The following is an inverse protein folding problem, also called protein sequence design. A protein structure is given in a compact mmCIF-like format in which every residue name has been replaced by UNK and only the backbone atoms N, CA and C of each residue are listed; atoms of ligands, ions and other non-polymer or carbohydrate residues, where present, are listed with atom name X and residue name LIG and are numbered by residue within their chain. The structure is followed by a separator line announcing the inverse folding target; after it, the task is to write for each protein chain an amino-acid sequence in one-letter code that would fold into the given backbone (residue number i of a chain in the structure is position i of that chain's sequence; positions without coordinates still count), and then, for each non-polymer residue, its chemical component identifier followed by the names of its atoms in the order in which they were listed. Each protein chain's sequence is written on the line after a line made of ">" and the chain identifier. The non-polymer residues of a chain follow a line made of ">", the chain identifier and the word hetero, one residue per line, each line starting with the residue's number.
data_IF_316246427814
#
_entry.id   IF_316246427814
#
_cell.length_a   1.000
_cell.length_b   1.000
_cell.length_c   1.000
_cell.angle_alpha   90.00
_cell.angle_beta   90.00
_cell.angle_gamma   90.00
#
_symmetry.space_group_name_H-M   'P 1'
#
loop_
_entity.id
_entity.type
_entity.pdbx_description
1 polymer ?
#
# COMPACT_ATOMS: atom_id res chain seq x y z
N UNK A 1 15.54 43.48 -26.95
CA UNK A 1 14.22 43.14 -26.37
C UNK A 1 14.70 40.99 -26.26
N UNK A 2 15.14 40.86 -24.89
CA UNK A 2 15.47 39.41 -24.99
C UNK A 2 14.59 38.19 -23.91
N UNK A 3 13.98 37.45 -24.77
CA UNK A 3 13.31 36.60 -24.65
C UNK A 3 13.69 35.92 -23.06
N UNK A 4 12.80 35.63 -22.08
CA UNK A 4 13.65 34.99 -20.77
C UNK A 4 12.79 33.67 -21.14
N UNK A 5 13.63 32.43 -21.81
CA UNK A 5 13.03 31.25 -21.79
C UNK A 5 12.88 30.99 -20.40
N UNK A 6 11.63 30.66 -20.65
CA UNK A 6 10.76 30.23 -18.73
C UNK A 6 11.76 28.47 -18.53
N UNK A 7 12.63 28.61 -17.91
CA UNK A 7 13.30 27.31 -18.05
C UNK A 7 12.33 26.04 -16.99
N UNK A 8 11.97 25.32 -17.88
CA UNK A 8 10.66 23.96 -16.80
C UNK A 8 11.04 24.26 -15.36
N UNK A 9 10.50 23.62 -14.10
CA UNK A 9 10.15 23.73 -13.29
C UNK A 9 10.74 22.14 -12.63
N UNK A 10 11.24 21.39 -13.62
CA UNK A 10 11.66 20.17 -13.45
C UNK A 10 13.10 19.53 -12.89
N UNK A 11 13.81 21.16 -13.09
CA UNK A 11 15.58 20.70 -11.89
C UNK A 11 15.20 21.09 -10.56
N UNK A 12 14.25 21.73 -10.03
CA UNK A 12 13.75 22.03 -8.63
C UNK A 12 13.33 20.76 -7.84
N UNK A 13 12.11 19.38 -8.82
CA UNK A 13 11.76 18.37 -8.19
C UNK A 13 13.09 17.91 -8.07
N UNK A 14 14.20 17.52 -9.06
CA UNK A 14 15.01 16.54 -8.44
C UNK A 14 15.97 17.02 -7.60
N UNK A 15 16.55 17.87 -7.73
CA UNK A 15 17.26 18.37 -6.16
C UNK A 15 16.91 18.43 -4.60
N UNK A 16 15.19 18.36 -4.84
CA UNK A 16 14.43 18.17 -3.38
C UNK A 16 14.39 16.95 -3.30
N UNK A 17 14.05 15.56 -4.48
CA UNK A 17 14.12 14.51 -3.91
C UNK A 17 15.27 13.63 -3.79
N UNK A 18 16.55 14.15 -4.16
CA UNK A 18 17.90 13.52 -3.97
C UNK A 18 18.46 14.34 -2.57
N UNK A 19 17.83 15.52 -2.15
CA UNK A 19 18.28 15.42 -0.93
C UNK A 19 17.22 15.18 0.14
N UNK A 20 15.89 14.73 -0.17
CA UNK A 20 15.23 13.72 0.61
C UNK A 20 15.77 12.32 0.59
N UNK A 21 16.04 11.65 -0.74
CA UNK A 21 16.86 10.61 -0.16
C UNK A 21 18.14 10.31 0.11
N UNK A 22 19.20 11.25 0.17
CA UNK A 22 20.60 11.63 1.34
C UNK A 22 19.66 11.13 2.42
N UNK A 23 18.69 12.17 3.19
CA UNK A 23 18.73 12.00 4.51
C UNK A 23 17.92 10.77 4.85
N UNK A 24 16.98 10.56 3.95
CA UNK A 24 16.72 8.88 4.35
C UNK A 24 17.75 7.92 4.58
N UNK A 25 18.42 7.89 3.44
CA UNK A 25 20.07 7.11 3.42
C UNK A 25 20.57 7.18 4.54
N UNK A 26 21.00 8.07 5.10
CA UNK A 26 21.42 9.16 6.56
C UNK A 26 21.07 8.53 7.71
N UNK A 27 19.47 8.52 7.73
CA UNK A 27 18.99 8.41 9.17
C UNK A 27 18.84 6.81 9.17
N UNK A 28 18.63 5.60 7.95
CA UNK A 28 19.09 4.54 7.62
C UNK A 28 20.49 3.93 8.36
N UNK A 29 21.68 4.75 8.01
CA UNK A 29 22.44 4.64 8.33
C UNK A 29 22.87 4.36 9.67
N UNK A 30 22.79 5.95 10.29
CA UNK A 30 22.80 5.97 11.86
C UNK A 30 22.33 5.49 12.35
N UNK A 31 20.70 5.08 12.72
CA UNK A 31 19.35 4.72 13.28
C UNK A 31 19.36 3.44 12.74
N UNK A 32 19.03 2.61 11.66
CA UNK A 32 19.25 1.60 11.16
C UNK A 32 17.27 1.49 10.37
N UNK A 33 17.10 3.12 10.39
CA UNK A 33 15.68 3.13 9.78
C UNK A 33 15.37 4.69 9.65
N UNK A 34 14.55 5.09 8.79
CA UNK A 34 13.93 6.37 9.15
C UNK A 34 12.56 6.39 9.15
N UNK A 35 12.02 7.98 9.70
CA UNK A 35 10.04 7.67 9.86
C UNK A 35 10.35 8.72 8.05
N UNK A 36 9.40 8.05 7.49
CA UNK A 36 8.96 8.39 6.38
C UNK A 36 7.61 8.94 6.25
N UNK A 37 6.91 9.77 5.72
CA UNK A 37 5.46 10.10 5.04
C UNK A 37 5.19 9.03 3.72
N UNK A 38 4.04 8.44 4.15
CA UNK A 38 3.62 7.58 2.40
C UNK A 38 3.79 8.35 1.20
N UNK A 39 3.42 9.78 1.53
CA UNK A 39 3.58 10.61 -0.29
C UNK A 39 4.94 10.74 -0.29
N UNK A 40 5.63 10.79 0.33
CA UNK A 40 7.12 10.81 0.17
C UNK A 40 7.78 9.68 -1.49
N UNK A 41 7.19 8.33 -0.51
CA UNK A 41 7.80 7.08 -0.90
C UNK A 41 6.49 6.27 -1.56
N UNK A 42 5.69 6.84 -1.94
CA UNK A 42 4.39 6.15 -2.69
C UNK A 42 3.48 7.24 -3.05
N UNK A 43 2.97 7.03 -4.06
CA UNK A 43 1.92 7.63 -4.84
C UNK A 43 0.80 7.13 -5.15
N UNK A 44 -0.64 7.73 -5.01
CA UNK A 44 -1.64 7.31 -6.34
C UNK A 44 -1.40 6.64 -7.66
N UNK A 45 -1.91 6.07 -8.22
CA UNK A 45 -2.38 6.06 -9.43
C UNK A 45 -2.85 6.91 -10.56
N UNK A 46 -2.31 7.72 -11.43
CA UNK A 46 -3.20 8.59 -12.27
C UNK A 46 -3.47 8.27 -13.85
N UNK A 47 -2.95 7.33 -13.73
CA UNK A 47 -3.51 6.56 -15.35
C UNK A 47 -4.53 5.50 -15.30
N UNK A 48 -4.84 5.47 -16.88
CA UNK A 48 -6.13 5.35 -17.08
C UNK A 48 -5.98 4.12 -18.00
N UNK A 49 -7.24 3.38 -17.87
CA UNK A 49 -7.70 2.12 -18.85
C UNK A 49 -8.80 2.18 -19.41
N UNK A 50 -9.16 1.59 -20.46
CA UNK A 50 -10.46 2.02 -21.02
C UNK A 50 -11.34 0.67 -20.38
N UNK A 51 -12.97 1.04 -19.70
CA UNK A 51 -13.30 -0.10 -19.54
C UNK A 51 -13.65 -0.82 -20.37
N UNK A 52 -13.66 -1.35 -21.58
CA UNK A 52 -14.13 -2.21 -22.77
C UNK A 52 -12.47 -3.47 -22.55
N UNK A 53 -11.11 -2.91 -22.09
CA UNK A 53 -10.15 -3.41 -22.30
C UNK A 53 -10.47 -4.61 -21.03
N UNK A 54 -11.08 -4.37 -19.89
CA UNK A 54 -11.20 -4.95 -18.95
C UNK A 54 -11.75 -6.17 -18.59
N UNK A 55 -12.04 -7.12 -18.11
CA UNK A 55 -12.74 -8.25 -17.84
C UNK A 55 -12.82 -8.81 -16.33
N UNK A 56 -14.06 -9.65 -16.08
CA UNK A 56 -14.02 -10.08 -14.62
C UNK A 56 -12.99 -9.93 -13.80
N UNK A 57 -11.35 -10.86 -14.61
CA UNK A 57 -10.56 -11.12 -13.71
C UNK A 57 -9.64 -9.89 -13.41
N UNK A 58 -9.40 -8.84 -14.69
CA UNK A 58 -8.88 -8.00 -14.27
C UNK A 58 -9.38 -6.17 -14.09
N UNK A 59 -10.88 -6.45 -13.96
CA UNK A 59 -11.26 -5.23 -13.00
C UNK A 59 -11.65 -5.31 -11.27
N UNK A 60 -11.17 -4.77 -10.69
CA UNK A 60 -11.35 -4.47 -9.24
C UNK A 60 -11.94 -3.81 -8.92
N UNK A 61 -13.64 -3.73 -8.64
CA UNK A 61 -14.10 -3.03 -7.76
C UNK A 61 -13.99 -3.25 -5.58
N UNK A 62 -14.64 -2.04 -5.75
CA UNK A 62 -14.36 -2.42 -3.66
C UNK A 62 -15.27 -3.40 -3.28
N UNK A 63 -16.21 -4.10 -4.18
CA UNK A 63 -16.98 -5.36 -3.52
C UNK A 63 -16.45 -6.62 -3.85
N UNK A 64 -15.33 -6.72 -4.96
CA UNK A 64 -14.49 -7.26 -5.15
C UNK A 64 -13.32 -8.01 -4.27
N UNK A 65 -13.31 -6.40 -3.44
CA UNK A 65 -11.85 -6.71 -2.01
C UNK A 65 -12.45 -7.35 -1.01
N UNK A 66 -11.99 -8.41 -0.49
CA UNK A 66 -12.65 -8.79 0.69
C UNK A 66 -12.04 -8.44 1.37
N UNK A 67 -12.83 -8.49 2.78
CA UNK A 67 -12.46 -8.16 4.08
C UNK A 67 -11.15 -8.80 4.34
N UNK A 68 -11.31 -8.29 5.72
CA UNK A 68 -9.93 -9.05 6.53
C UNK A 68 -8.89 -9.33 5.98
N UNK A 69 -8.26 -8.42 4.80
CA UNK A 69 -7.09 -8.88 4.08
C UNK A 69 -6.41 -10.03 3.10
N UNK A 70 -7.84 -10.54 3.01
CA UNK A 70 -7.74 -11.67 2.41
C UNK A 70 -7.87 -11.88 0.96
N UNK A 71 -7.48 -10.83 0.38
CA UNK A 71 -6.97 -10.06 -1.00
C UNK A 71 -8.31 -10.03 -2.21
N UNK A 72 -8.78 -10.72 -3.25
CA UNK A 72 -9.74 -10.07 -3.70
C UNK A 72 -10.44 -11.66 -4.76
N UNK A 73 -11.71 -11.33 -5.13
CA UNK A 73 -12.49 -12.28 -5.87
C UNK A 73 -12.75 -12.26 -7.00
N UNK A 74 -13.08 -12.82 -8.33
CA UNK A 74 -13.60 -12.18 -9.22
C UNK A 74 -14.25 -11.31 -9.57
N UNK A 75 -14.34 -10.44 -10.25
CA UNK A 75 -15.28 -9.42 -10.42
C UNK A 75 -16.96 -10.19 -11.00
N UNK A 76 -17.91 -9.94 -10.01
CA UNK A 76 -19.40 -10.17 -10.75
C UNK A 76 -19.90 -8.53 -12.03
N UNK A 77 -19.26 -8.03 -12.02
CA UNK A 77 -19.66 -6.78 -12.55
C UNK A 77 -18.20 -6.37 -13.12
N UNK A 78 -18.10 -5.74 -14.63
CA UNK A 78 -17.49 -4.84 -15.18
C UNK A 78 -17.81 -3.78 -16.15
N UNK A 79 -17.71 -2.75 -16.07
CA UNK A 79 -18.34 -1.57 -16.61
C UNK A 79 -17.75 -1.85 -18.27
N UNK A 80 -19.03 -1.84 -18.83
CA UNK A 80 -18.56 -1.85 -19.98
C UNK A 80 -18.46 -0.72 -20.78
N UNK A 81 -17.94 0.76 -20.01
CA UNK A 81 -18.33 2.22 -21.11
C UNK A 81 -17.20 2.66 -19.56
N UNK A 82 -16.45 4.04 -20.43
CA UNK A 82 -15.74 4.75 -19.22
C UNK A 82 -14.11 4.55 -18.84
N UNK A 83 -13.56 5.31 -18.22
CA UNK A 83 -12.29 5.33 -18.02
C UNK A 83 -12.53 4.48 -16.59
N UNK A 84 -11.29 3.72 -16.09
CA UNK A 84 -11.24 3.18 -15.09
C UNK A 84 -9.68 3.46 -14.19
N UNK A 85 -9.44 3.58 -13.31
CA UNK A 85 -7.66 4.16 -12.84
C UNK A 85 -7.07 2.51 -13.13
N UNK A 86 -5.96 2.53 -13.78
CA UNK A 86 -4.80 1.95 -13.86
C UNK A 86 -4.14 1.67 -12.93
N UNK A 87 -3.96 0.13 -12.65
CA UNK A 87 -3.16 -0.43 -11.73
C UNK A 87 -2.10 -1.58 -12.18
N UNK A 88 -1.26 -2.04 -11.89
CA UNK A 88 0.48 -2.88 -12.39
C UNK A 88 0.03 -3.85 -11.30
N UNK A 89 0.96 -4.84 -11.89
CA UNK A 89 1.87 -5.78 -10.53
C UNK A 89 2.28 -5.20 -9.50
N UNK A 90 1.98 -5.78 -8.39
CA UNK A 90 3.24 -5.14 -7.38
C UNK A 90 2.12 -3.63 -6.46
N UNK A 91 1.51 -3.13 -7.56
CA UNK A 91 0.57 -1.73 -6.94
C UNK A 91 -0.60 -2.72 -5.49
N UNK A 92 -0.70 -1.39 -4.59
CA UNK A 92 -1.21 -1.70 -3.73
C UNK A 92 -2.81 -1.43 -3.96
N UNK A 93 -3.66 -1.93 -3.82
CA UNK A 93 -5.04 -1.65 -3.93
C UNK A 93 -5.92 -1.90 -2.23
N UNK A 94 -6.36 -0.59 -1.76
CA UNK A 94 -7.19 -0.44 -0.61
C UNK A 94 -8.94 0.07 -1.09
N UNK A 95 -9.45 -1.08 -0.04
CA UNK A 95 -11.05 -0.39 -0.66
C UNK A 95 -11.51 0.80 0.18
N UNK A 96 -11.44 2.08 -0.31
CA UNK A 96 -11.55 3.50 0.16
C UNK A 96 -13.11 3.82 0.95
N UNK A 97 -13.67 2.59 0.83
CA UNK A 97 -15.43 2.96 1.77
C UNK A 97 -15.64 1.68 2.73
N UNK A 98 -16.09 1.87 4.16
CA UNK A 98 -15.95 1.71 4.77
C UNK A 98 -14.32 1.17 5.54
N UNK A 99 -12.98 1.48 5.79
CA UNK A 99 -11.77 1.73 5.93
C UNK A 99 -11.67 -0.04 6.88
N UNK A 100 -12.87 0.31 7.82
CA UNK A 100 -12.77 -0.70 9.29
C UNK A 100 -12.81 -2.17 8.58
N UNK A 101 -13.21 -2.61 7.00
CA UNK A 101 -13.21 -3.88 6.57
C UNK A 101 -12.05 -4.37 6.13
N UNK A 102 -10.89 -3.35 6.27
CA UNK A 102 -9.48 -4.06 5.92
C UNK A 102 -9.34 -4.47 4.43
N UNK A 103 -9.97 -4.08 3.79
CA UNK A 103 -10.02 -4.49 2.11
C UNK A 103 -8.64 -4.22 1.69
N UNK A 104 -7.72 -4.79 1.08
CA UNK A 104 -6.67 -4.55 0.99
C UNK A 104 -6.02 -5.53 0.00
N UNK A 105 -5.55 -5.42 -1.47
CA UNK A 105 -4.71 -6.71 -2.27
C UNK A 105 -3.44 -6.06 -2.49
N UNK A 106 -2.40 -7.31 -3.00
CA UNK A 106 -1.37 -7.00 -3.54
C UNK A 106 -1.60 -7.25 -5.01
N UNK A 107 -1.29 -6.43 -6.09
CA UNK A 107 -1.55 -6.80 -7.26
C UNK A 107 -0.79 -7.92 -8.02
N UNK A 108 -1.49 -8.94 -8.24
CA UNK A 108 -0.94 -9.95 -8.86
C UNK A 108 -0.89 -9.99 -10.34
N UNK A 109 -1.55 -9.09 -11.04
CA UNK A 109 -1.76 -8.65 -12.15
C UNK A 109 -2.10 -7.35 -12.42
N UNK A 110 -2.29 -6.97 -13.84
CA UNK A 110 -2.78 -5.36 -14.22
C UNK A 110 -4.24 -5.76 -14.86
N UNK A 111 -4.52 -4.61 -14.62
CA UNK A 111 -6.07 -3.86 -14.81
C UNK A 111 -6.62 -2.91 -14.86
N UNK A 112 -8.16 -2.69 -14.11
CA UNK A 112 -8.26 -1.00 -13.53
C UNK A 112 -9.43 -1.46 -12.76
N UNK A 113 -9.89 -0.32 -11.67
CA UNK A 113 -10.62 -0.30 -10.71
C UNK A 113 -11.49 0.88 -10.95
N UNK A 114 -12.43 1.46 -9.86
CA UNK A 114 -13.40 2.49 -9.51
C UNK A 114 -13.07 3.60 -8.78
N UNK A 115 -13.55 4.88 -8.21
CA UNK A 115 -12.92 5.58 -7.72
C UNK A 115 -13.00 5.23 -6.06
N UNK A 116 -13.55 4.29 -6.05
CA UNK A 116 -13.91 3.91 -4.83
C UNK A 116 -12.43 2.64 -4.25
N UNK A 117 -11.68 2.32 -5.01
CA UNK A 117 -10.31 1.79 -4.76
C UNK A 117 -9.56 3.05 -4.80
N UNK A 118 -8.53 2.85 -3.74
CA UNK A 118 -7.56 3.50 -3.91
C UNK A 118 -6.10 2.91 -4.76
N UNK A 119 -5.21 3.03 -5.80
CA UNK A 119 -4.55 2.11 -6.41
C UNK A 119 -3.26 2.82 -5.56
N UNK A 120 -2.06 2.44 -4.58
CA UNK A 120 -0.99 2.84 -4.44
C UNK A 120 0.19 2.26 -4.88
N UNK A 121 1.12 3.24 -5.33
CA UNK A 121 2.42 2.80 -6.49
C UNK A 121 3.58 3.49 -5.51
N UNK A 122 4.42 2.47 -5.07
CA UNK A 122 5.56 2.53 -4.63
C UNK A 122 6.36 3.30 -5.73
N UNK A 123 7.35 4.38 -5.18
CA UNK A 123 8.82 4.67 -5.79
C UNK A 123 9.39 3.76 -5.81
N UNK A 124 10.35 3.16 -6.73
CA UNK A 124 10.88 1.92 -7.31
C UNK A 124 11.95 2.38 -6.23
N UNK A 125 13.05 3.04 -5.79
CA UNK A 125 14.26 3.39 -5.65
C UNK A 125 14.60 3.31 -3.87
N UNK A 126 13.10 3.80 -3.21
CA UNK A 126 13.19 3.31 -1.95
C UNK A 126 12.78 2.23 -0.88
N UNK A 127 11.59 1.70 -1.60
CA UNK A 127 10.40 0.89 -1.26
C UNK A 127 10.21 -0.29 -2.13
N UNK A 128 10.53 -1.46 -1.31
CA UNK A 128 9.78 -2.88 -1.99
C UNK A 128 8.46 -2.55 -2.06
N UNK A 129 7.72 -2.96 -2.91
CA UNK A 129 6.02 -2.88 -3.15
C UNK A 129 5.54 -3.89 -2.47
N UNK A 130 6.01 -5.27 -2.20
CA UNK A 130 5.12 -5.67 -0.87
C UNK A 130 5.68 -5.31 0.02
N UNK A 131 6.93 -4.92 0.62
CA UNK A 131 6.93 -3.68 2.12
C UNK A 131 5.91 -2.95 2.42
N UNK A 132 5.64 -2.24 1.33
CA UNK A 132 4.67 -1.25 1.56
C UNK A 132 3.47 -1.63 1.69
N UNK A 133 3.11 -2.94 0.41
CA UNK A 133 1.51 -3.91 1.11
C UNK A 133 1.36 -4.15 2.57
N UNK A 134 2.72 -4.47 2.66
CA UNK A 134 2.74 -4.94 4.90
C UNK A 134 2.76 -4.44 5.35
N UNK A 135 3.32 -3.00 5.61
CA UNK A 135 2.73 -2.10 6.08
C UNK A 135 1.41 -0.94 6.06
N UNK A 136 1.06 -1.29 4.54
CA UNK A 136 -0.31 -0.61 4.71
C UNK A 136 -1.88 -1.99 5.21
N UNK A 137 -1.18 -2.90 5.31
CA UNK A 137 -1.80 -4.19 5.62
C UNK A 137 -2.24 -4.31 7.12
N UNK A 138 -0.95 -3.30 8.04
CA UNK A 138 -1.35 -3.43 9.46
C UNK A 138 -2.51 -2.84 9.64
N UNK A 139 -2.84 -3.33 11.54
CA UNK A 139 -3.84 -2.29 12.19
C UNK A 139 -3.36 -1.43 12.20
N UNK A 140 -2.55 -0.83 12.58
CA UNK A 140 -2.10 0.31 12.66
C UNK A 140 -2.51 1.53 11.67
N UNK A 141 -2.07 1.21 10.31
CA UNK A 141 -2.33 1.79 8.99
C UNK A 141 -3.85 2.07 9.02
N UNK A 142 -4.91 0.65 9.27
CA UNK A 142 -6.23 0.68 9.04
C UNK A 142 -6.58 1.91 10.44
N UNK A 143 -6.52 1.86 11.66
CA UNK A 143 -6.81 2.88 12.72
C UNK A 143 -6.55 4.19 12.58
N UNK A 144 -5.54 4.71 11.61
CA UNK A 144 -5.24 6.01 11.38
C UNK A 144 -6.10 6.06 10.25
N UNK A 145 -6.27 5.44 9.03
CA UNK A 145 -7.37 5.58 7.81
C UNK A 145 -8.20 6.06 8.64
N UNK A 146 -9.36 4.66 9.52
CA UNK A 146 -10.23 5.49 10.31
C UNK A 146 -10.61 6.45 11.02
N UNK A 147 -9.77 7.31 11.72
CA UNK A 147 -9.11 8.32 12.41
C UNK A 147 -9.70 9.65 11.58
N UNK A 148 -9.08 9.81 10.47
CA UNK A 148 -9.20 10.52 9.48
C UNK A 148 -10.38 10.29 8.47
N UNK A 149 -11.31 9.19 8.47
CA UNK A 149 -12.28 8.93 7.42
C UNK A 149 -13.50 9.82 7.30
N UNK A 150 -14.19 10.31 6.57
CA UNK A 150 -15.02 11.03 6.61
C UNK A 150 -16.40 10.30 5.85
N UNK A 151 -17.49 11.02 6.97
CA UNK A 151 -18.93 10.21 7.11
C UNK A 151 -19.44 9.34 7.21
N UNK A 152 -20.37 9.40 8.10
CA UNK A 152 -21.14 8.05 9.44
C UNK A 152 -21.36 6.86 9.47
N UNK A 153 -22.36 7.30 8.04
CA UNK A 153 -23.04 5.94 7.63
C UNK A 153 -21.68 5.22 6.75
N UNK A 154 -20.96 5.61 5.92
CA UNK A 154 -20.56 4.65 5.05
C UNK A 154 -19.13 5.70 4.61
N UNK A 155 -18.44 5.81 5.97
CA UNK A 155 -17.06 6.52 6.08
C UNK A 155 -15.77 6.00 4.48
N UNK A 156 -15.74 7.10 4.68
CA UNK A 156 -14.61 7.38 3.16
C UNK A 156 -13.39 7.25 3.95
N UNK A 157 -12.20 6.91 3.46
CA UNK A 157 -11.08 7.33 3.66
C UNK A 157 -10.38 8.89 3.05
N UNK A 158 -9.23 9.54 3.73
CA UNK A 158 -9.24 10.53 3.12
C UNK A 158 -7.52 10.79 2.41
N UNK A 159 -8.01 10.77 1.52
CA UNK A 159 -6.90 10.37 0.47
C UNK A 159 -5.28 11.37 0.55
N UNK A 160 -5.54 12.76 0.94
CA UNK A 160 -4.86 13.66 1.15
C UNK A 160 -3.90 13.14 2.66
N UNK A 161 -5.32 13.04 4.12
CA UNK A 161 -4.49 12.08 5.21
C UNK A 161 -4.01 11.06 4.91
N UNK A 162 -4.22 9.87 4.41
CA UNK A 162 -3.27 8.67 4.31
C UNK A 162 -2.32 8.73 3.52
N UNK A 163 -1.73 9.90 2.92
CA UNK A 163 -0.35 10.43 2.30
C UNK A 163 0.17 10.44 3.76
N UNK A 164 -0.17 11.16 4.48
CA UNK A 164 0.50 11.76 6.06
C UNK A 164 0.78 10.22 6.80
N UNK A 165 0.80 9.26 6.88
CA UNK A 165 0.89 8.10 7.36
C UNK A 165 2.23 8.31 7.20
N UNK A 166 2.92 8.25 8.76
CA UNK A 166 4.12 7.99 9.11
C UNK A 166 4.71 6.35 9.66
N UNK A 167 5.27 5.46 8.77
CA UNK A 167 6.27 4.51 9.33
C UNK A 167 7.79 4.55 9.00
N UNK A 168 7.89 3.81 10.11
CA UNK A 168 9.59 3.59 9.82
C UNK A 168 10.03 2.47 8.67
N UNK A 169 11.14 3.18 7.90
CA UNK A 169 11.22 2.93 6.97
C UNK A 169 12.93 2.37 6.57
N UNK A 170 12.87 0.91 6.81
CA UNK A 170 14.43 0.07 7.01
C UNK A 170 15.46 -0.42 5.93
N UNK A 171 16.73 0.06 5.08
CA UNK A 171 16.92 -0.67 4.51
C UNK A 171 16.70 -1.15 3.09
N UNK A 172 16.71 -1.29 1.82
CA UNK A 172 16.21 -2.47 1.14
C UNK A 172 16.69 -3.93 1.38
N UNK A 173 17.74 -4.38 2.01
CA UNK A 173 18.06 -5.22 2.89
C UNK A 173 17.66 -5.96 3.94
N UNK A 174 16.71 -5.15 4.80
CA UNK A 174 16.19 -5.40 5.83
C UNK A 174 14.67 -5.44 5.15
N UNK A 175 14.13 -4.30 4.68
CA UNK A 175 12.61 -5.07 3.83
C UNK A 175 12.74 -6.26 3.44
N UNK A 176 13.96 -6.85 2.62
CA UNK A 176 13.60 -8.00 1.65
C UNK A 176 13.17 -8.96 3.13
N UNK A 177 13.96 -9.09 3.84
CA UNK A 177 14.11 -9.95 5.00
C UNK A 177 12.80 -10.06 5.94
N UNK A 178 12.42 -8.81 6.08
CA UNK A 178 11.08 -9.12 6.53
C UNK A 178 9.95 -9.44 5.76
N UNK A 179 9.88 -8.94 4.61
CA UNK A 179 9.20 -9.79 3.34
C UNK A 179 9.50 -11.05 3.50
N UNK A 180 10.19 -11.26 3.36
CA UNK A 180 10.50 -13.38 3.46
C UNK A 180 10.14 -13.71 4.72
N UNK A 181 9.96 -13.42 6.21
CA UNK A 181 9.63 -13.65 7.23
C UNK A 181 8.14 -13.67 7.23
N UNK A 182 7.25 -12.40 6.38
CA UNK A 182 6.02 -12.64 6.15
C UNK A 182 5.33 -13.18 5.55
N UNK A 183 6.20 -13.77 4.46
CA UNK A 183 5.78 -14.34 3.30
C UNK A 183 5.60 -16.00 4.02
N UNK A 184 6.76 -16.46 4.65
CA UNK A 184 6.50 -17.55 5.46
C UNK A 184 5.36 -18.08 6.43
N UNK A 185 5.09 -16.75 6.94
CA UNK A 185 3.76 -16.92 7.72
C UNK A 185 2.67 -16.73 7.38
N UNK A 186 2.46 -16.04 6.25
CA UNK A 186 1.45 -15.73 4.88
C UNK A 186 1.03 -17.06 4.49
N UNK A 187 1.81 -17.94 3.82
CA UNK A 187 2.14 -19.10 3.27
C UNK A 187 1.33 -20.28 4.50
N UNK A 188 2.47 -20.60 5.81
CA UNK A 188 1.90 -21.12 6.80
C UNK A 188 0.05 -21.21 7.21
N UNK A 189 -0.09 -19.73 7.17
CA UNK A 189 -1.55 -19.23 7.78
C UNK A 189 -2.42 -20.06 6.80
N UNK A 190 -2.04 -19.95 5.41
CA UNK A 190 -3.29 -20.06 4.48
C UNK A 190 -3.10 -21.71 3.75
N UNK A 191 -1.85 -22.43 4.02
CA UNK A 191 -1.60 -23.74 3.94
C UNK A 191 -2.38 -24.91 4.82
N UNK A 192 -3.12 -24.12 6.12
CA UNK A 192 -4.02 -24.47 7.18
C UNK A 192 -5.13 -24.17 7.06
N UNK A 193 -5.85 -24.16 6.05
CA UNK A 193 -7.14 -23.99 5.46
C UNK A 193 -8.18 -24.85 5.98
N UNK A 194 -7.62 -26.00 6.20
CA UNK A 194 -7.50 -27.36 5.98
C UNK A 194 -8.03 -27.79 7.50
N UNK A 195 -7.95 -26.68 8.74
CA UNK A 195 -7.53 -27.30 9.88
C UNK A 195 -8.72 -26.41 10.90
N UNK A 196 -9.04 -26.80 12.39
CA UNK A 196 -10.33 -26.64 13.14
C UNK A 196 -10.01 -25.39 13.09
N UNK A 197 -11.12 -24.21 12.79
CA UNK A 197 -11.76 -23.34 13.12
C UNK A 197 -10.53 -22.32 14.02
N UNK A 198 -10.88 -23.09 15.19
CA UNK A 198 -10.13 -22.60 16.47
C UNK A 198 -8.62 -22.23 16.16
N UNK A 199 -8.26 -23.03 15.56
CA UNK A 199 -6.77 -23.00 14.97
C UNK A 199 -6.24 -22.28 14.36
N UNK A 200 -7.45 -22.27 13.21
CA UNK A 200 -6.90 -21.08 12.50
C UNK A 200 -7.26 -19.61 12.69
N UNK A 201 -7.75 -18.99 13.39
CA UNK A 201 -8.47 -18.17 14.48
C UNK A 201 -7.10 -17.70 15.17
N UNK A 202 -6.60 -18.73 15.79
CA UNK A 202 -4.92 -18.93 16.68
C UNK A 202 -4.15 -18.12 16.08
N UNK A 203 -3.69 -19.06 14.77
CA UNK A 203 -2.53 -18.52 13.95
C UNK A 203 -2.91 -17.45 13.26
N UNK A 204 -4.12 -17.02 13.03
CA UNK A 204 -4.02 -15.63 12.28
C UNK A 204 -3.92 -14.40 13.20
N UNK A 205 -4.18 -14.71 14.43
CA UNK A 205 -3.79 -13.41 15.71
C UNK A 205 -2.48 -13.71 16.17
N UNK A 206 -1.76 -14.85 15.68
CA UNK A 206 -0.29 -15.27 15.96
C UNK A 206 0.28 -14.22 14.85
N UNK A 207 -0.24 -14.14 13.58
CA UNK A 207 0.54 -13.49 12.38
C UNK A 207 0.48 -11.93 12.64
N UNK A 208 -0.89 -11.52 13.05
CA UNK A 208 -0.83 -10.14 13.11
C UNK A 208 -0.04 -9.38 13.92
N UNK A 209 0.42 -10.50 15.19
CA UNK A 209 1.32 -9.82 16.27
C UNK A 209 2.54 -9.95 15.77
N UNK A 210 3.35 -11.10 15.26
CA UNK A 210 4.17 -11.00 14.44
C UNK A 210 4.62 -9.54 13.62
N UNK A 211 3.51 -9.45 12.44
CA UNK A 211 3.82 -8.71 11.51
C UNK A 211 3.70 -7.04 12.21
N UNK A 212 3.07 -6.86 13.23
CA UNK A 212 3.32 -5.60 13.87
C UNK A 212 4.28 -5.25 14.66
N UNK A 213 5.15 -6.37 15.66
CA UNK A 213 6.08 -6.61 16.31
C UNK A 213 7.56 -6.68 14.50
N UNK A 214 7.67 -7.13 13.82
CA UNK A 214 8.23 -7.10 12.65
C UNK A 214 8.59 -5.21 11.80
N UNK A 215 7.62 -5.51 12.04
CA UNK A 215 7.70 -3.27 11.56
C UNK A 215 7.47 -2.39 12.41
N UNK A 216 8.00 -2.41 13.73
CA UNK A 216 8.17 -2.07 14.78
C UNK A 216 9.53 -1.86 15.14
N UNK A 217 10.23 -0.62 14.90
CA UNK A 217 11.81 -0.56 14.58
C UNK A 217 11.97 0.18 15.75
N UNK A 218 13.23 0.15 16.68
CA UNK A 218 13.98 0.63 17.53
C UNK A 218 14.96 1.09 17.36
N UNK A 219 15.45 2.50 17.90
CA UNK A 219 16.57 2.64 17.44
C UNK A 219 17.72 1.93 18.32
N UNK A 220 18.97 2.24 17.83
CA UNK A 220 20.28 1.60 17.76
C UNK A 220 20.54 2.59 18.80
N UNK A 221 20.73 2.13 20.03
CA UNK A 221 21.72 2.67 21.07
C UNK A 221 23.36 2.79 20.84
N UNK A 222 23.51 4.13 20.27
CA UNK A 222 24.69 4.61 20.10
C UNK A 222 25.34 4.58 20.99
#
# INVERSE_FOLDING_TARGET
>A
MLDKQHEPDYALTDRQTDRQTGLIRLFQYVFGFAYVHLGDIAKYSTERIEAMELNADTYVGVDNLLSERRGKERSSYVPLEGRCISYNIGDTLIGNIRPYLKKIWLADCSGGTNGDVLVIQAKINFILPKFLYYVLSSDKFFVFDMQHSKGAKMPRGNKDEILKYIFALPPIEEQKRIVEVLDRFDKLCNDISEGLPAEIETRQKQYEYYRDKLLKFKEKKI
#
